data_IF_027857601760
#
_entry.id   IF_027857601760
#
_cell.length_a   1.000
_cell.length_b   1.000
_cell.length_c   1.000
_cell.angle_alpha   90.00
_cell.angle_beta   90.00
_cell.angle_gamma   90.00
#
_symmetry.space_group_name_H-M   'P 1'
#
loop_
_entity.id
_entity.type
_entity.pdbx_description
1 polymer ?
#
# COMPACT_ATOMS: atom_id res chain seq x y z
N UNK A 1 -16.77 82.79 -2.56
CA UNK A 1 -17.07 81.93 -3.07
C UNK A 1 -17.66 80.94 -2.57
N UNK A 2 -18.53 80.02 -2.78
CA UNK A 2 -18.43 78.38 -2.07
C UNK A 2 -17.49 77.98 -1.43
N UNK A 3 -17.62 77.10 -0.14
CA UNK A 3 -18.61 76.26 0.48
C UNK A 3 -17.76 75.89 2.01
N UNK A 4 -18.65 75.55 3.11
CA UNK A 4 -20.03 75.07 3.32
C UNK A 4 -20.56 75.36 4.70
N UNK A 5 -21.22 73.80 5.20
CA UNK A 5 -21.47 73.89 6.94
C UNK A 5 -21.06 72.82 7.38
N UNK A 6 -20.83 72.48 8.38
CA UNK A 6 -21.50 71.40 8.95
C UNK A 6 -21.81 71.63 10.49
N UNK A 7 -22.69 71.87 11.01
CA UNK A 7 -22.68 71.84 12.81
C UNK A 7 -22.43 70.27 13.13
N UNK A 8 -21.87 70.57 14.85
CA UNK A 8 -21.82 68.99 15.63
C UNK A 8 -23.43 69.27 16.28
N UNK A 9 -24.19 68.43 16.31
CA UNK A 9 -25.50 68.09 17.18
C UNK A 9 -26.05 66.79 17.46
N UNK A 10 -25.21 65.98 17.96
CA UNK A 10 -26.04 65.01 18.50
C UNK A 10 -25.42 64.88 19.74
N UNK A 11 -26.55 65.27 20.84
CA UNK A 11 -26.98 64.92 22.25
C UNK A 11 -25.61 64.12 22.66
N UNK A 12 -25.77 64.51 24.73
CA UNK A 12 -24.83 63.94 25.34
C UNK A 12 -25.42 62.71 26.07
N UNK A 13 -25.39 61.53 25.06
CA UNK A 13 -25.19 60.25 25.63
C UNK A 13 -24.16 59.66 25.49
N UNK A 14 -23.00 59.79 25.13
CA UNK A 14 -21.38 59.75 25.29
C UNK A 14 -21.10 59.65 26.53
N UNK A 15 -21.48 59.31 27.92
CA UNK A 15 -21.03 59.34 28.87
C UNK A 15 -22.15 58.52 29.63
N UNK A 16 -21.99 56.90 29.62
CA UNK A 16 -21.63 56.07 30.48
C UNK A 16 -21.56 54.50 30.23
N UNK A 17 -20.93 54.18 29.25
CA UNK A 17 -20.43 52.73 28.40
C UNK A 17 -19.17 52.94 28.44
N UNK A 18 -18.47 53.17 29.11
CA UNK A 18 -16.81 52.95 29.07
C UNK A 18 -16.76 52.23 30.04
N UNK A 19 -15.92 51.12 29.83
CA UNK A 19 -15.17 50.05 31.30
C UNK A 19 -15.85 49.09 32.55
N UNK A 20 -16.31 47.98 32.09
CA UNK A 20 -16.17 47.21 32.86
C UNK A 20 -15.38 45.88 32.18
N UNK A 21 -14.21 46.47 32.86
CA UNK A 21 -12.68 45.40 32.34
C UNK A 21 -12.94 43.47 32.32
N UNK A 22 -14.01 42.81 32.56
CA UNK A 22 -14.20 41.61 31.97
C UNK A 22 -15.11 41.06 31.05
N UNK A 23 -15.64 42.06 30.32
CA UNK A 23 -16.03 41.71 28.85
C UNK A 23 -15.17 41.52 28.06
N UNK A 24 -14.30 41.73 27.30
CA UNK A 24 -13.36 42.12 26.78
C UNK A 24 -13.06 40.54 26.54
N UNK A 25 -12.13 40.46 27.76
CA UNK A 25 -11.54 38.64 27.80
C UNK A 25 -12.52 37.71 27.52
N UNK A 26 -13.84 37.91 27.76
CA UNK A 26 -14.87 36.88 27.30
C UNK A 26 -15.36 37.23 25.89
N UNK A 27 -15.24 37.87 25.40
CA UNK A 27 -15.43 38.21 23.69
C UNK A 27 -14.17 37.73 22.79
N UNK A 28 -13.28 37.78 23.46
CA UNK A 28 -11.70 36.93 22.95
C UNK A 28 -11.69 35.48 22.71
N UNK A 29 -12.43 34.75 23.97
CA UNK A 29 -12.49 33.39 24.45
C UNK A 29 -13.73 33.22 23.20
N UNK A 30 -14.92 33.88 23.30
CA UNK A 30 -16.23 33.38 22.32
C UNK A 30 -15.86 33.53 20.91
N UNK A 31 -14.49 34.46 20.58
CA UNK A 31 -14.40 34.45 19.24
C UNK A 31 -13.22 33.17 19.06
N UNK A 32 -12.62 32.59 19.60
CA UNK A 32 -11.49 31.55 19.68
C UNK A 32 -12.33 30.76 19.58
N UNK A 33 -13.40 30.45 20.42
CA UNK A 33 -13.91 28.90 20.24
C UNK A 33 -15.22 28.68 19.40
N UNK A 34 -15.67 29.69 18.60
CA UNK A 34 -16.55 29.73 17.41
C UNK A 34 -15.22 29.10 16.16
N UNK A 35 -14.04 29.96 15.96
CA UNK A 35 -13.03 29.19 15.03
C UNK A 35 -12.83 27.70 14.86
N UNK A 36 -12.57 27.43 16.65
CA UNK A 36 -12.43 25.91 16.62
C UNK A 36 -13.48 25.23 16.40
N UNK A 37 -14.96 25.62 16.64
CA UNK A 37 -15.90 24.26 16.09
C UNK A 37 -16.21 24.92 14.61
N UNK A 38 -15.76 25.91 14.30
CA UNK A 38 -15.73 26.08 12.44
C UNK A 38 -14.79 25.12 12.03
N UNK A 39 -13.12 24.88 12.45
CA UNK A 39 -12.24 24.46 11.68
C UNK A 39 -13.01 22.67 12.02
N UNK A 40 -13.22 22.47 13.58
CA UNK A 40 -14.23 20.56 14.01
C UNK A 40 -15.17 20.53 12.98
N UNK A 41 -16.16 21.73 12.43
CA UNK A 41 -17.00 21.05 11.09
C UNK A 41 -15.93 20.79 10.05
N UNK A 42 -15.45 21.85 9.08
CA UNK A 42 -14.99 21.41 8.47
C UNK A 42 -14.14 20.05 8.19
N UNK A 43 -13.13 20.13 9.37
CA UNK A 43 -12.26 18.42 9.32
C UNK A 43 -13.77 17.39 9.57
N UNK A 44 -14.62 17.43 10.27
CA UNK A 44 -15.20 16.56 10.01
C UNK A 44 -16.07 16.45 8.90
N UNK A 45 -16.78 17.11 7.91
CA UNK A 45 -17.05 16.94 6.72
C UNK A 45 -16.05 16.54 5.74
N UNK A 46 -15.04 17.01 6.04
CA UNK A 46 -13.61 16.57 4.93
C UNK A 46 -13.14 14.80 5.29
N UNK A 47 -13.28 14.59 6.37
CA UNK A 47 -12.79 13.14 7.19
C UNK A 47 -13.92 12.05 6.79
N UNK A 48 -15.03 12.56 6.19
CA UNK A 48 -16.16 11.47 5.72
C UNK A 48 -15.98 10.70 4.92
N UNK A 49 -15.70 8.87 5.65
CA UNK A 49 -15.41 7.83 4.49
C UNK A 49 -17.05 8.38 3.55
N UNK A 50 -16.78 8.39 1.95
CA UNK A 50 -17.88 7.94 1.54
C UNK A 50 -18.74 6.44 1.73
N UNK A 51 -19.67 6.63 1.87
CA UNK A 51 -20.49 5.31 1.83
C UNK A 51 -20.86 5.45 -0.14
N UNK A 52 -20.21 4.29 -0.45
CA UNK A 52 -20.44 4.09 -1.69
C UNK A 52 -22.12 3.63 -2.02
N UNK A 53 -22.76 4.21 -3.13
CA UNK A 53 -24.67 3.45 -3.13
C UNK A 53 -24.12 2.50 -3.10
N UNK A 54 -25.71 1.47 -2.37
CA UNK A 54 -25.76 0.11 -2.54
C UNK A 54 -26.63 0.25 -3.55
N UNK A 55 -26.68 -0.79 -4.65
CA UNK A 55 -27.40 -1.26 -5.96
C UNK A 55 -26.37 -1.55 -7.08
N UNK A 56 -26.69 -2.46 -7.62
CA UNK A 56 -27.99 -3.39 -7.67
C UNK A 56 -27.56 -4.65 -7.71
N UNK A 57 -28.26 -5.95 -7.32
CA UNK A 57 -28.39 -6.94 -7.25
C UNK A 57 -28.53 -7.91 -8.96
N UNK A 58 -27.61 -9.33 -9.07
CA UNK A 58 -27.55 -10.52 -10.31
C UNK A 58 -27.73 -9.56 -11.46
N UNK A 59 -27.18 -10.37 -12.35
CA UNK A 59 -27.09 -11.85 -12.26
C UNK A 59 -26.00 -12.67 -12.56
N UNK A 60 -25.47 -13.79 -12.36
CA UNK A 60 -24.40 -14.96 -12.70
C UNK A 60 -24.21 -14.75 -13.99
N UNK A 61 -23.19 -14.31 -14.98
CA UNK A 61 -22.61 -14.65 -16.22
C UNK A 61 -21.23 -15.53 -16.01
N UNK A 62 -21.40 -17.03 -16.25
CA UNK A 62 -20.90 -18.11 -16.72
C UNK A 62 -20.05 -17.98 -18.01
N UNK A 63 -18.90 -17.44 -18.52
CA UNK A 63 -18.58 -18.14 -19.51
C UNK A 63 -17.64 -17.75 -20.47
N UNK A 64 -16.13 -18.19 -20.63
CA UNK A 64 -15.53 -18.14 -21.69
C UNK A 64 -14.34 -17.51 -20.93
N UNK A 65 -13.06 -17.96 -21.30
CA UNK A 65 -11.32 -17.53 -21.46
C UNK A 65 -10.93 -17.20 -22.97
N UNK A 66 -10.31 -16.05 -23.18
CA UNK A 66 -9.45 -16.16 -24.27
C UNK A 66 -8.41 -14.46 -23.69
N UNK A 67 -7.42 -14.44 -23.75
CA UNK A 67 -6.00 -14.95 -24.50
C UNK A 67 -5.32 -15.86 -23.44
N UNK A 68 -4.97 -16.70 -24.00
CA UNK A 68 -3.75 -18.12 -23.34
C UNK A 68 -2.08 -17.72 -24.20
N UNK A 69 -1.89 -19.04 -23.66
CA UNK A 69 -1.98 -19.59 -22.87
C UNK A 69 -1.06 -19.82 -21.29
N UNK A 70 -1.24 -20.16 -20.66
CA UNK A 70 -1.63 -21.62 -19.96
C UNK A 70 -2.76 -21.63 -18.27
N UNK A 71 -3.80 -21.49 -18.52
CA UNK A 71 -5.05 -20.94 -17.40
C UNK A 71 -5.41 -21.90 -16.99
N UNK A 72 -5.10 -23.54 -17.16
CA UNK A 72 -5.67 -24.61 -16.74
C UNK A 72 -4.26 -25.55 -16.07
N UNK A 73 -3.16 -25.21 -16.27
CA UNK A 73 -2.67 -25.89 -15.63
C UNK A 73 -1.51 -25.81 -14.13
N UNK A 74 -1.98 -24.62 -13.57
CA UNK A 74 -1.18 -24.05 -12.24
C UNK A 74 -1.63 -25.17 -10.82
N UNK A 75 -3.03 -25.18 -10.89
CA UNK A 75 -3.56 -26.42 -9.81
C UNK A 75 -2.62 -27.54 -10.03
N UNK A 76 -2.59 -28.11 -11.16
CA UNK A 76 -1.76 -29.25 -10.87
C UNK A 76 -0.50 -29.50 -10.80
N UNK A 77 -0.18 -28.25 -11.26
CA UNK A 77 1.76 -27.87 -10.91
C UNK A 77 2.06 -27.73 -9.70
N UNK A 78 1.10 -27.29 -8.65
CA UNK A 78 1.97 -27.60 -7.54
C UNK A 78 1.32 -28.37 -6.54
N UNK A 79 0.34 -29.48 -7.01
CA UNK A 79 -0.13 -30.23 -6.23
C UNK A 79 0.75 -30.96 -5.14
N UNK A 80 2.05 -31.56 -5.89
CA UNK A 80 3.03 -32.45 -5.14
C UNK A 80 4.27 -31.46 -4.26
N UNK A 81 3.85 -30.26 -4.29
CA UNK A 81 4.72 -28.97 -3.67
C UNK A 81 4.55 -29.02 -2.12
N UNK A 82 5.09 -28.59 -1.13
CA UNK A 82 5.94 -28.29 -0.23
C UNK A 82 5.03 -27.04 -0.07
N UNK A 83 4.11 -26.44 1.62
CA UNK A 83 3.80 -25.54 1.45
C UNK A 83 4.71 -24.77 2.80
N UNK A 84 5.21 -23.36 2.60
CA UNK A 84 5.65 -22.90 3.70
C UNK A 84 3.99 -21.99 4.55
N UNK A 85 3.87 -21.72 5.78
CA UNK A 85 2.69 -20.90 6.53
C UNK A 85 3.68 -20.56 7.26
N UNK A 86 3.62 -18.70 7.46
CA UNK A 86 4.24 -17.51 8.16
C UNK A 86 3.31 -17.23 9.29
N UNK A 87 4.12 -16.77 10.35
CA UNK A 87 3.12 -16.40 10.90
C UNK A 87 2.34 -14.94 11.27
N UNK A 88 3.25 -14.22 9.92
CA UNK A 88 2.93 -12.81 9.81
C UNK A 88 1.18 -13.14 8.66
N UNK A 89 0.71 -14.39 8.72
CA UNK A 89 -0.73 -14.69 8.09
C UNK A 89 -0.62 -15.02 6.37
N UNK A 90 0.86 -15.24 5.64
CA UNK A 90 0.97 -15.42 4.52
C UNK A 90 1.22 -16.81 4.17
N UNK A 91 1.38 -17.33 3.30
CA UNK A 91 1.45 -18.90 3.10
C UNK A 91 1.52 -19.26 1.28
N UNK A 92 2.81 -20.06 1.20
CA UNK A 92 3.06 -20.33 -0.17
C UNK A 92 3.71 -21.83 -0.35
N UNK A 93 3.35 -22.21 -1.78
CA UNK A 93 4.09 -23.80 -1.99
C UNK A 93 5.13 -23.30 -2.71
N UNK A 94 6.40 -24.26 -2.70
CA UNK A 94 7.47 -24.55 -3.35
C UNK A 94 7.93 -26.17 -3.77
N UNK A 95 8.61 -26.51 -4.42
CA UNK A 95 9.33 -27.70 -5.01
C UNK A 95 9.72 -28.58 -3.89
N UNK A 96 9.63 -29.66 -3.64
CA UNK A 96 9.75 -30.89 -2.78
C UNK A 96 11.85 -30.71 -2.52
N UNK A 97 12.58 -30.78 -3.96
CA UNK A 97 13.64 -30.63 -4.03
C UNK A 97 14.15 -29.21 -3.80
N UNK A 98 13.62 -28.41 -3.49
CA UNK A 98 14.01 -26.97 -2.86
C UNK A 98 14.43 -26.77 -1.50
N UNK A 99 15.32 -26.14 -1.48
CA UNK A 99 15.22 -25.32 0.71
C UNK A 99 15.18 -24.23 0.30
N UNK A 100 14.22 -23.55 1.87
CA UNK A 100 14.33 -22.28 2.50
C UNK A 100 15.35 -22.10 3.13
N UNK A 101 15.62 -20.78 3.01
CA UNK A 101 16.23 -20.09 3.87
C UNK A 101 15.57 -19.13 4.77
N UNK A 102 15.22 -18.89 5.67
CA UNK A 102 15.21 -18.14 6.46
C UNK A 102 15.58 -16.94 7.58
N UNK A 103 15.84 -15.94 7.07
CA UNK A 103 16.46 -14.23 7.52
C UNK A 103 15.60 -14.06 8.71
N UNK A 104 15.95 -14.10 9.41
CA UNK A 104 14.80 -12.92 10.71
C UNK A 104 16.07 -12.12 11.10
N UNK A 105 15.79 -10.94 10.67
CA UNK A 105 16.93 -10.16 11.17
C UNK A 105 17.17 -9.46 12.14
N UNK A 106 18.40 -9.71 13.20
CA UNK A 106 17.95 -8.98 15.15
C UNK A 106 18.35 -7.28 14.49
N UNK A 107 17.08 -6.94 15.01
CA UNK A 107 16.33 -5.97 15.73
C UNK A 107 17.20 -4.72 15.65
N UNK A 108 17.62 -3.98 14.29
CA UNK A 108 18.23 -3.16 14.14
C UNK A 108 17.90 -2.48 12.83
N UNK A 109 16.66 -2.76 12.29
CA UNK A 109 16.03 -1.84 10.98
C UNK A 109 14.56 -1.65 11.18
N UNK A 110 13.78 -0.43 11.44
CA UNK A 110 12.54 -0.38 11.23
C UNK A 110 11.60 -0.93 10.07
N UNK A 111 12.34 -1.61 8.90
CA UNK A 111 11.85 -1.93 7.83
C UNK A 111 12.01 -3.58 7.73
N UNK A 112 12.38 -4.63 8.31
CA UNK A 112 12.38 -5.55 8.16
C UNK A 112 12.22 -6.56 9.53
N UNK A 113 10.84 -7.21 9.52
CA UNK A 113 10.64 -8.33 10.11
C UNK A 113 10.80 -9.71 9.76
N UNK A 114 10.62 -9.78 8.39
CA UNK A 114 11.05 -11.04 7.77
C UNK A 114 11.88 -11.08 6.31
N UNK A 115 12.75 -11.70 6.29
CA UNK A 115 13.44 -12.32 4.65
C UNK A 115 13.20 -14.23 4.54
N UNK A 116 12.19 -14.40 3.71
CA UNK A 116 12.15 -15.62 2.89
C UNK A 116 12.94 -15.97 1.38
N UNK A 117 13.81 -17.06 1.56
CA UNK A 117 14.37 -16.80 0.18
C UNK A 117 14.82 -18.70 -0.35
N UNK A 118 13.62 -19.05 -1.38
CA UNK A 118 13.58 -20.59 -1.93
C UNK A 118 14.95 -20.28 -2.62
N UNK A 119 15.51 -21.64 -2.39
CA UNK A 119 16.80 -21.61 -2.83
C UNK A 119 16.77 -22.96 -4.09
N UNK A 120 17.39 -22.26 -4.96
CA UNK A 120 17.29 -23.55 -6.22
C UNK A 120 18.32 -24.17 -6.32
N UNK A 121 18.33 -25.54 -6.42
CA UNK A 121 19.43 -26.52 -6.34
C UNK A 121 20.16 -26.48 -7.70
N UNK A 122 21.88 -26.75 -7.94
CA UNK A 122 22.73 -26.79 -6.90
C UNK A 122 23.06 -25.53 -7.04
N UNK A 123 22.58 -24.91 -5.72
CA UNK A 123 23.52 -24.41 -4.66
C UNK A 123 24.29 -22.70 -5.22
N UNK A 124 24.55 -22.31 -6.29
CA UNK A 124 24.95 -21.43 -7.25
C UNK A 124 24.63 -20.24 -8.13
N UNK A 125 23.26 -20.36 -7.51
CA UNK A 125 22.20 -19.66 -8.02
C UNK A 125 21.88 -18.11 -7.35
N UNK A 126 22.61 -16.76 -7.82
CA UNK A 126 22.01 -15.88 -7.80
C UNK A 126 20.87 -15.34 -7.57
N UNK A 127 19.68 -16.68 -8.85
CA UNK A 127 18.50 -16.10 -8.62
C UNK A 127 17.89 -16.93 -7.81
N UNK A 128 16.82 -15.59 -6.99
CA UNK A 128 16.57 -15.81 -5.90
C UNK A 128 14.71 -15.74 -5.48
N UNK A 129 13.89 -16.44 -5.23
CA UNK A 129 12.54 -15.99 -4.96
C UNK A 129 12.92 -15.56 -3.41
N UNK A 130 12.78 -13.92 -3.31
CA UNK A 130 12.84 -13.47 -2.03
C UNK A 130 11.23 -12.73 -1.40
N UNK A 131 10.75 -13.15 -0.56
CA UNK A 131 9.19 -12.76 0.33
C UNK A 131 10.15 -11.99 1.57
N UNK A 132 9.85 -10.62 1.30
CA UNK A 132 10.22 -9.28 2.28
C UNK A 132 8.66 -9.01 2.68
N UNK A 133 8.98 -8.63 4.15
CA UNK A 133 8.17 -8.09 4.77
C UNK A 133 8.38 -6.48 5.68
N UNK A 134 7.82 -5.59 4.58
CA UNK A 134 8.17 -3.82 4.64
C UNK A 134 7.28 -3.19 5.91
N UNK A 135 7.72 -2.36 6.50
CA UNK A 135 6.79 -1.60 7.49
C UNK A 135 6.20 -0.39 6.70
N UNK A 136 5.00 -0.36 6.08
CA UNK A 136 4.29 0.95 6.03
C UNK A 136 3.24 0.49 4.76
N UNK A 137 3.04 1.15 3.95
CA UNK A 137 2.05 1.05 3.11
C UNK A 137 2.59 0.81 1.71
N UNK A 138 1.90 0.10 0.96
CA UNK A 138 2.59 -0.05 -0.86
C UNK A 138 1.81 0.98 -1.37
N UNK A 139 3.03 1.48 -1.45
CA UNK A 139 2.48 2.66 -2.63
C UNK A 139 3.41 1.92 -4.24
N UNK A 140 2.52 3.18 -5.36
CA UNK A 140 3.12 2.90 -6.64
C UNK A 140 3.90 3.79 -6.30
N UNK A 141 5.46 3.20 -6.67
CA UNK A 141 6.57 4.21 -6.48
C UNK A 141 6.97 4.88 -8.05
N UNK A 142 7.31 6.32 -8.00
CA UNK A 142 7.87 6.68 -8.96
C UNK A 142 7.83 5.71 -10.20
N UNK A 143 7.48 5.79 -11.46
CA UNK A 143 7.89 5.00 -12.46
C UNK A 143 9.70 5.79 -13.09
N UNK A 144 10.80 5.18 -12.67
CA UNK A 144 12.01 5.73 -13.20
C UNK A 144 12.15 4.83 -14.12
N UNK A 145 13.27 5.77 -15.39
CA UNK A 145 13.34 4.79 -16.67
C UNK A 145 13.43 3.40 -16.61
N UNK A 146 14.20 3.09 -15.65
CA UNK A 146 14.74 1.64 -15.45
C UNK A 146 13.57 0.67 -14.86
N UNK A 147 12.53 1.39 -14.28
CA UNK A 147 11.75 0.29 -13.40
C UNK A 147 10.27 0.30 -13.72
N UNK A 148 8.83 -0.12 -14.38
CA UNK A 148 7.84 -0.49 -14.21
C UNK A 148 6.79 -0.82 -13.31
N UNK A 149 6.15 0.08 -12.88
CA UNK A 149 5.01 0.00 -12.05
C UNK A 149 3.53 -0.10 -12.20
N UNK A 150 2.92 -1.36 -12.49
CA UNK A 150 1.59 -1.56 -12.58
C UNK A 150 0.87 -1.99 -11.76
N UNK A 151 -0.10 -1.79 -11.44
CA UNK A 151 -1.30 -2.03 -10.60
C UNK A 151 -2.05 -3.65 -11.17
N UNK A 152 -2.01 -4.69 -10.45
CA UNK A 152 -2.40 -5.81 -10.83
C UNK A 152 -3.09 -6.38 -9.26
N UNK A 153 -3.45 -7.90 -9.87
CA UNK A 153 -4.42 -8.53 -8.46
C UNK A 153 -3.01 -10.13 -8.58
N UNK A 154 -2.80 -10.28 -7.17
CA UNK A 154 -2.57 -11.69 -6.41
C UNK A 154 -3.54 -12.34 -5.66
N UNK A 155 -4.40 -13.34 -6.58
CA UNK A 155 -5.16 -14.09 -5.89
C UNK A 155 -6.25 -13.57 -5.54
N UNK A 156 -6.84 -12.66 -6.53
CA UNK A 156 -7.82 -11.82 -6.11
C UNK A 156 -7.75 -10.22 -5.09
N UNK A 157 -6.28 -10.73 -4.26
CA UNK A 157 -5.78 -9.15 -3.28
C UNK A 157 -5.58 -8.43 -4.45
N UNK A 158 -5.47 -6.81 -4.16
CA UNK A 158 -4.87 -5.91 -4.68
C UNK A 158 -3.17 -5.88 -4.65
N UNK A 159 -2.86 -5.63 -5.53
CA UNK A 159 -1.28 -5.82 -5.47
C UNK A 159 -0.54 -4.81 -6.28
N UNK A 160 0.58 -4.69 -6.55
CA UNK A 160 1.47 -3.80 -7.26
C UNK A 160 2.58 -4.87 -7.32
N UNK A 161 3.02 -5.01 -9.34
CA UNK A 161 3.81 -5.70 -9.48
C UNK A 161 4.72 -4.57 -10.49
N UNK A 162 6.33 -4.42 -9.93
CA UNK A 162 6.88 -4.14 -10.15
C UNK A 162 7.75 -4.98 -11.06
N UNK A 163 8.42 -4.30 -12.60
CA UNK A 163 9.56 -4.82 -13.49
C UNK A 163 10.62 -4.10 -13.36
N UNK A 164 12.03 -4.99 -13.09
CA UNK A 164 13.23 -3.88 -13.60
C UNK A 164 14.14 -4.74 -14.52
N UNK A 165 14.29 -4.74 -15.56
CA UNK A 165 15.04 -4.94 -16.67
C UNK A 165 16.16 -4.49 -16.13
N UNK A 166 17.68 -4.60 -16.47
CA UNK A 166 18.92 -4.57 -16.26
C UNK A 166 19.64 -5.37 -17.25
N UNK A 167 20.92 -4.97 -17.23
CA UNK A 167 21.88 -4.96 -18.55
C UNK A 167 22.88 -6.35 -17.37
N UNK A 168 22.81 -7.48 -17.34
CA UNK A 168 23.07 -9.05 -16.64
C UNK A 168 22.30 -8.95 -15.60
N UNK A 169 21.03 -8.22 -14.87
CA UNK A 169 20.04 -8.58 -14.26
C UNK A 169 18.29 -8.01 -13.98
N UNK A 170 18.13 -9.06 -13.87
CA UNK A 170 16.39 -8.15 -14.12
C UNK A 170 15.90 -8.78 -12.93
N UNK A 171 14.58 -7.96 -12.47
CA UNK A 171 14.07 -8.66 -11.65
C UNK A 171 11.87 -8.04 -11.47
N UNK A 172 11.00 -8.94 -11.11
CA UNK A 172 10.10 -9.13 -11.03
C UNK A 172 9.82 -9.00 -9.47
N UNK A 173 8.72 -7.93 -8.92
CA UNK A 173 8.05 -8.25 -7.24
C UNK A 173 6.74 -7.56 -7.83
N UNK A 174 6.04 -8.55 -6.81
CA UNK A 174 4.37 -8.21 -6.34
C UNK A 174 4.69 -7.37 -5.07
N UNK A 175 4.24 -6.75 -4.60
CA UNK A 175 4.29 -5.73 -3.26
C UNK A 175 2.46 -5.78 -2.86
N UNK A 176 1.88 -6.68 -1.86
CA UNK A 176 0.82 -6.47 -1.39
C UNK A 176 0.14 -6.44 -0.01
N UNK A 177 -0.90 -5.52 0.00
CA UNK A 177 -0.68 -4.74 1.63
C UNK A 177 -1.36 -5.31 2.47
N UNK A 178 -0.44 -6.09 3.59
CA UNK A 178 -1.11 -6.82 4.67
C UNK A 178 -1.61 -5.90 5.84
N UNK A 179 -2.37 -6.50 7.26
CA UNK A 179 -3.17 -6.08 8.12
C UNK A 179 -1.68 -4.75 8.84
N UNK A 180 -2.39 -3.96 9.90
CA UNK A 180 -1.42 -3.52 10.43
C UNK A 180 -0.23 -2.53 10.01
N UNK A 181 -0.63 -2.25 8.97
CA UNK A 181 0.52 -1.61 7.98
C UNK A 181 1.86 -2.09 7.68
N UNK A 182 2.04 -3.69 7.67
CA UNK A 182 2.81 -4.42 6.98
C UNK A 182 2.79 -4.30 5.49
N UNK A 183 4.00 -4.63 4.41
CA UNK A 183 3.68 -5.00 3.34
C UNK A 183 4.24 -6.20 3.02
N UNK A 184 3.71 -7.35 2.48
CA UNK A 184 4.38 -8.69 2.02
C UNK A 184 4.99 -7.87 0.68
N UNK A 185 6.41 -7.99 0.20
CA UNK A 185 6.69 -8.47 -1.59
C UNK A 185 7.41 -9.84 -1.46
N UNK A 186 6.96 -10.48 -2.47
CA UNK A 186 7.54 -11.59 -3.47
C UNK A 186 8.20 -10.71 -4.31
N UNK A 187 9.38 -10.78 -4.54
CA UNK A 187 10.63 -10.78 -5.35
C UNK A 187 11.12 -11.84 -5.85
N UNK A 188 11.07 -12.12 -7.37
CA UNK A 188 11.84 -12.77 -8.13
C UNK A 188 13.07 -12.19 -9.29
N UNK A 189 14.04 -12.49 -8.38
CA UNK A 189 15.17 -11.50 -9.41
C UNK A 189 16.48 -13.07 -9.73
N UNK A 190 16.26 -12.38 -11.13
CA UNK A 190 17.08 -13.38 -12.25
C UNK A 190 18.60 -12.16 -12.63
N UNK A 191 19.77 -12.82 -12.24
CA UNK A 191 21.06 -12.58 -12.78
C UNK A 191 21.52 -13.49 -13.63
N UNK A 192 21.91 -12.39 -14.86
CA UNK A 192 22.51 -13.54 -16.31
C UNK A 192 24.32 -13.56 -16.60
N UNK A 193 24.52 -14.54 -15.50
CA UNK A 193 25.56 -15.07 -14.83
C UNK A 193 25.64 -16.47 -16.25
N UNK A 194 26.62 -16.94 -16.99
CA UNK A 194 26.89 -17.82 -17.63
C UNK A 194 26.83 -19.13 -16.85
N UNK A 195 27.36 -19.11 -15.75
CA UNK A 195 27.17 -20.56 -14.91
C UNK A 195 25.54 -19.98 -14.24
N UNK A 196 24.72 -19.56 -14.18
CA UNK A 196 23.61 -18.96 -13.63
C UNK A 196 22.34 -20.54 -14.20
N UNK A 197 21.78 -20.71 -13.45
CA UNK A 197 20.71 -21.73 -14.03
C UNK A 197 19.30 -20.78 -13.41
N UNK A 198 18.44 -20.40 -14.14
CA UNK A 198 17.66 -19.23 -14.37
C UNK A 198 16.09 -20.42 -13.85
N UNK A 199 15.68 -19.80 -13.05
CA UNK A 199 14.26 -20.10 -11.88
C UNK A 199 13.08 -20.49 -13.37
N UNK A 200 12.94 -21.74 -13.54
CA UNK A 200 12.03 -21.90 -14.70
C UNK A 200 10.63 -20.96 -14.39
N UNK A 201 10.33 -20.43 -15.22
CA UNK A 201 8.99 -19.47 -15.65
C UNK A 201 7.67 -20.02 -14.44
N UNK A 202 7.95 -21.36 -14.83
CA UNK A 202 6.00 -22.17 -14.21
C UNK A 202 6.57 -22.37 -13.07
N UNK A 203 7.66 -22.48 -12.22
CA UNK A 203 8.49 -22.48 -11.04
C UNK A 203 7.84 -21.18 -10.09
N UNK A 204 8.51 -19.88 -11.05
CA UNK A 204 8.20 -18.57 -10.01
C UNK A 204 6.72 -18.30 -10.20
N UNK A 205 5.91 -18.70 -11.07
CA UNK A 205 4.72 -18.33 -11.57
C UNK A 205 3.57 -19.44 -10.46
N UNK A 206 4.01 -20.65 -10.45
CA UNK A 206 3.82 -22.06 -9.31
C UNK A 206 4.06 -21.10 -7.81
N UNK A 207 4.80 -20.80 -7.57
CA UNK A 207 5.05 -19.93 -6.26
C UNK A 207 4.27 -18.96 -6.22
N UNK A 208 4.59 -17.88 -6.67
CA UNK A 208 3.73 -16.76 -6.60
C UNK A 208 2.16 -16.77 -6.84
N UNK A 209 1.47 -17.80 -7.59
CA UNK A 209 -0.45 -17.93 -8.05
C UNK A 209 -0.16 -18.93 -6.74
N UNK A 210 0.72 -19.43 -6.01
CA UNK A 210 0.14 -20.41 -4.76
C UNK A 210 0.24 -19.42 -3.53
N UNK A 211 0.67 -18.32 -3.64
CA UNK A 211 0.71 -17.32 -2.46
C UNK A 211 -1.06 -16.61 -1.80
N UNK A 212 -0.77 -16.97 -0.81
CA UNK A 212 -2.58 -16.52 -0.30
C UNK A 212 -2.05 -16.07 1.40
N UNK A 213 -2.85 -14.94 1.36
CA UNK A 213 -2.91 -14.10 2.36
C UNK A 213 -4.09 -14.35 3.27
N UNK A 214 -3.86 -15.06 4.42
CA UNK A 214 -4.84 -14.74 5.39
C UNK A 214 -5.47 -13.69 6.05
N UNK A 215 -6.53 -13.10 6.16
CA UNK A 215 -7.12 -11.93 6.57
C UNK A 215 -7.00 -11.34 7.86
#
# INVERSE_FOLDING_TARGET
MRQSKFQCGITAAACHILMRGGFLKKFVIIQGLLIILLLGAVFYVYTRPQKQPEGIENPQSKTVLTDGPNGTGASNLTADWKTHTDEYGFSFKYPKDFSLDISRPVEYSENFPLEVIVVFPPYESTNTIEFSLIKGVVKKSPSDEICQSTNTTLNAVPAIKRSCPGAGASSVSYSVQLKNGIALTARIAHNETPESKKIPQETADGIVSSLTISP
#
